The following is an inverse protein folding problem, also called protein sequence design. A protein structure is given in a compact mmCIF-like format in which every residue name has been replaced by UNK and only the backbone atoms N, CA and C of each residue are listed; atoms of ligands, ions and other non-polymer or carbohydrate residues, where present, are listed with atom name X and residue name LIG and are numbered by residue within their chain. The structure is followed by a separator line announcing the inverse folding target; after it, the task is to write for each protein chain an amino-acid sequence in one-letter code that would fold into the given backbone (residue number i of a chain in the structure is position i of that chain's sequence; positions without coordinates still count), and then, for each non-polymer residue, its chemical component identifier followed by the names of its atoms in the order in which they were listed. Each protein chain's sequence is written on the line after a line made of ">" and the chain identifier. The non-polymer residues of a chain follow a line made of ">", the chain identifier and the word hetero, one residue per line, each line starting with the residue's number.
data_IF_362525675168
#
_entry.id   IF_362525675168
#
_cell.length_a   1.000
_cell.length_b   1.000
_cell.length_c   1.000
_cell.angle_alpha   90.00
_cell.angle_beta   90.00
_cell.angle_gamma   90.00
#
_symmetry.space_group_name_H-M   'P 1'
#
loop_
_entity.id
_entity.type
_entity.pdbx_description
1 polymer ?
#
# COMPACT_ATOMS: atom_id res chain seq x y z
N UNK A 1 -14.93 -16.21 -16.40
CA UNK A 1 -15.89 -15.60 -15.50
C UNK A 1 -16.45 -16.71 -13.98
N UNK A 2 -16.11 -16.39 -13.06
CA UNK A 2 -16.79 -17.44 -12.34
C UNK A 2 -18.31 -17.11 -11.88
N UNK A 3 -18.60 -15.77 -11.93
CA UNK A 3 -19.88 -15.26 -11.63
C UNK A 3 -21.01 -15.92 -13.06
N UNK A 4 -20.44 -15.63 -14.04
CA UNK A 4 -20.94 -16.24 -15.66
C UNK A 4 -21.35 -17.85 -15.37
N UNK A 5 -20.13 -18.26 -15.01
CA UNK A 5 -20.44 -20.26 -14.80
C UNK A 5 -21.37 -20.36 -13.55
N UNK A 6 -21.55 -19.70 -12.80
CA UNK A 6 -22.82 -19.53 -11.79
C UNK A 6 -23.90 -19.43 -11.99
N UNK A 7 -24.18 -18.34 -12.97
CA UNK A 7 -25.04 -17.81 -13.85
C UNK A 7 -25.78 -18.88 -14.48
N UNK A 8 -25.12 -19.33 -15.46
CA UNK A 8 -24.83 -20.69 -16.78
C UNK A 8 -25.26 -21.92 -16.28
N UNK A 9 -25.27 -22.57 -14.55
CA UNK A 9 -25.32 -23.70 -13.95
C UNK A 9 -26.85 -23.57 -12.90
N UNK A 10 -28.11 -23.55 -13.77
CA UNK A 10 -29.33 -23.58 -12.60
C UNK A 10 -29.59 -25.27 -12.60
N UNK A 11 -29.56 -25.24 -11.17
CA UNK A 11 -30.50 -26.41 -11.05
C UNK A 11 -32.03 -26.43 -10.98
N UNK A 12 -32.95 -26.84 -11.28
CA UNK A 12 -34.05 -26.86 -11.56
C UNK A 12 -34.76 -26.68 -10.20
N UNK A 13 -35.60 -25.59 -9.91
CA UNK A 13 -35.74 -25.29 -8.45
C UNK A 13 -34.97 -23.98 -7.53
N UNK A 14 -33.94 -24.41 -7.48
CA UNK A 14 -32.91 -23.22 -6.97
C UNK A 14 -33.08 -21.56 -7.14
N UNK A 15 -33.81 -20.90 -6.10
CA UNK A 15 -33.43 -19.56 -6.20
C UNK A 15 -32.41 -18.75 -6.43
N UNK A 16 -31.76 -18.20 -7.38
CA UNK A 16 -30.50 -17.73 -7.53
C UNK A 16 -29.91 -17.19 -5.65
N UNK A 17 -29.15 -17.52 -5.32
CA UNK A 17 -28.18 -16.55 -4.31
C UNK A 17 -27.50 -15.40 -4.94
N UNK A 18 -28.23 -14.37 -4.38
CA UNK A 18 -27.94 -12.87 -4.79
C UNK A 18 -25.79 -13.01 -4.40
N UNK A 19 -25.78 -12.74 -6.03
CA UNK A 19 -24.53 -12.98 -6.53
C UNK A 19 -23.65 -11.41 -6.38
N UNK A 20 -23.38 -10.76 -5.20
CA UNK A 20 -22.84 -9.45 -5.61
C UNK A 20 -21.39 -9.65 -5.80
N UNK A 21 -21.27 -8.88 -7.04
CA UNK A 21 -19.72 -9.13 -7.32
C UNK A 21 -18.95 -7.64 -7.12
N UNK A 22 -17.55 -7.95 -6.88
CA UNK A 22 -16.59 -6.65 -6.68
C UNK A 22 -17.20 -5.73 -7.94
N UNK A 23 -16.57 -3.97 -7.59
CA UNK A 23 -16.09 -3.00 -8.87
C UNK A 23 -15.73 -3.67 -9.56
N UNK A 24 -15.14 -3.26 -10.91
CA UNK A 24 -14.08 -3.72 -11.68
C UNK A 24 -12.97 -2.70 -11.51
N UNK A 25 -13.08 -1.64 -11.12
CA UNK A 25 -11.88 -0.87 -10.13
C UNK A 25 -12.55 -0.02 -9.09
N UNK A 26 -11.69 0.74 -8.80
CA UNK A 26 -11.64 1.56 -7.60
C UNK A 26 -10.92 3.07 -7.98
N UNK A 27 -11.49 4.06 -7.52
CA UNK A 27 -10.03 5.19 -7.71
C UNK A 27 -9.37 5.01 -7.08
N UNK A 28 -8.20 5.28 -7.45
CA UNK A 28 -6.70 5.53 -6.40
C UNK A 28 -6.64 6.80 -5.02
N UNK A 29 -6.93 6.46 -4.22
CA UNK A 29 -7.10 7.09 -2.93
C UNK A 29 -5.36 7.71 -2.72
N UNK A 30 -5.18 9.08 -3.24
CA UNK A 30 -3.75 9.62 -3.25
C UNK A 30 -3.64 10.74 -1.83
N UNK A 31 -2.78 10.89 -1.52
CA UNK A 31 -2.55 12.41 -0.46
C UNK A 31 -1.20 12.70 -0.64
N UNK A 32 -1.15 13.70 -0.53
CA UNK A 32 0.29 14.56 -0.87
C UNK A 32 0.67 15.29 0.93
N UNK A 33 1.07 14.55 1.54
CA UNK A 33 2.16 15.45 2.96
C UNK A 33 3.58 15.89 2.46
N UNK A 34 3.85 16.41 3.45
CA UNK A 34 5.75 16.65 3.66
C UNK A 34 5.75 15.68 4.30
N UNK A 35 7.18 14.73 3.83
CA UNK A 35 7.91 14.04 4.32
C UNK A 35 9.47 13.99 4.66
N UNK A 36 9.40 13.75 5.77
CA UNK A 36 10.77 13.45 6.38
C UNK A 36 10.65 15.25 6.66
N UNK A 37 9.88 16.13 6.25
CA UNK A 37 10.35 17.91 5.95
C UNK A 37 10.71 17.86 5.03
N UNK A 38 11.18 17.57 4.48
CA UNK A 38 11.64 17.60 2.58
C UNK A 38 11.16 17.95 1.66
N UNK A 39 10.04 17.22 1.80
CA UNK A 39 9.16 17.70 0.19
C UNK A 39 7.52 17.21 0.36
N UNK A 40 6.97 17.72 -0.73
CA UNK A 40 5.70 16.79 -0.66
C UNK A 40 5.46 16.13 -1.69
N UNK A 41 5.04 14.70 -1.22
CA UNK A 41 5.55 13.24 -1.86
C UNK A 41 3.70 12.48 -1.78
N UNK A 42 3.28 12.21 -3.48
CA UNK A 42 2.55 11.72 -3.52
C UNK A 42 2.68 10.24 -2.76
N UNK A 43 1.96 10.12 -2.16
CA UNK A 43 1.65 9.19 -1.60
C UNK A 43 -0.05 7.98 -1.50
N UNK A 44 0.03 7.02 -2.36
CA UNK A 44 -1.18 6.33 -2.39
C UNK A 44 -1.64 5.38 -1.09
N UNK A 45 -2.88 5.75 -0.76
CA UNK A 45 -3.86 4.85 0.59
C UNK A 45 -3.76 3.45 -0.15
N UNK A 46 -3.41 2.22 0.53
CA UNK A 46 -4.18 0.80 0.07
C UNK A 46 -4.20 0.26 1.21
N UNK A 47 -5.28 -0.15 1.74
CA UNK A 47 -5.30 -0.88 3.00
C UNK A 47 -5.23 -2.46 2.57
N UNK A 48 -4.93 -3.37 1.57
CA UNK A 48 -4.39 -4.38 1.38
C UNK A 48 -2.85 -4.49 1.55
N UNK A 49 -2.09 -3.03 1.79
CA UNK A 49 -1.07 -3.53 2.09
C UNK A 49 -0.71 -3.70 3.64
N UNK A 50 0.28 -4.48 3.98
CA UNK A 50 0.43 -4.75 5.35
C UNK A 50 1.40 -3.71 6.24
N UNK A 51 2.18 -3.06 4.80
CA UNK A 51 3.13 -2.24 5.48
C UNK A 51 2.98 -0.83 4.68
N UNK A 52 3.65 0.42 5.52
CA UNK A 52 3.76 1.63 4.25
C UNK A 52 5.74 1.36 3.93
N UNK A 53 5.25 1.54 2.40
CA UNK A 53 6.77 1.34 1.85
C UNK A 53 7.35 2.61 0.80
N UNK A 54 8.12 2.32 0.76
CA UNK A 54 9.02 3.71 -0.47
C UNK A 54 9.60 2.74 -1.14
N UNK A 55 10.10 3.72 -2.33
CA UNK A 55 11.44 2.91 -3.39
C UNK A 55 13.00 3.46 -2.63
N UNK A 56 13.70 3.13 -2.83
CA UNK A 56 14.98 3.58 -2.23
C UNK A 56 15.76 4.62 -3.05
N UNK A 57 15.14 4.79 -4.06
CA UNK A 57 15.73 6.61 -5.57
C UNK A 57 14.83 7.18 -4.24
N UNK A 58 13.49 7.15 -3.85
CA UNK A 58 12.77 8.16 -2.94
C UNK A 58 13.18 8.61 -1.85
N UNK A 59 13.53 7.42 -1.16
CA UNK A 59 14.15 7.45 -0.06
C UNK A 59 15.08 8.32 0.38
N UNK A 60 16.70 8.05 -0.61
CA UNK A 60 17.65 8.34 -0.89
C UNK A 60 17.33 10.55 -1.03
N UNK A 61 16.14 10.27 -2.12
CA UNK A 61 15.76 11.82 -2.73
C UNK A 61 15.38 12.69 -1.37
N UNK A 62 14.94 11.87 -0.67
CA UNK A 62 13.99 12.60 0.84
C UNK A 62 14.95 12.39 1.92
N UNK A 63 16.50 11.99 1.73
CA UNK A 63 17.26 12.17 2.87
C UNK A 63 16.92 11.12 3.75
N UNK A 64 16.47 10.54 3.57
CA UNK A 64 15.95 9.17 5.05
C UNK A 64 16.93 8.51 5.18
N UNK A 65 17.22 7.93 6.27
CA UNK A 65 17.97 6.64 6.57
C UNK A 65 17.20 5.92 6.74
N UNK A 66 17.64 4.48 6.75
CA UNK A 66 17.18 3.71 7.01
C UNK A 66 18.09 2.33 7.93
N UNK A 67 17.79 1.60 8.80
CA UNK A 67 18.37 0.68 9.73
C UNK A 67 17.86 -0.76 8.59
N UNK A 68 19.16 -1.66 8.21
CA UNK A 68 19.63 -2.52 7.22
C UNK A 68 18.99 -3.92 8.01
N UNK A 69 18.94 -3.54 9.54
CA UNK A 69 18.92 -4.74 10.01
C UNK A 69 17.56 -5.21 10.53
N UNK A 70 16.99 -4.17 10.11
CA UNK A 70 15.38 -4.52 10.45
C UNK A 70 14.57 -4.82 8.63
N UNK A 71 14.87 -5.90 8.11
CA UNK A 71 13.88 -6.28 7.21
C UNK A 71 13.00 -7.23 7.28
N UNK A 72 12.14 -6.89 6.04
CA UNK A 72 10.88 -8.51 5.59
C UNK A 72 10.92 -8.58 4.68
N UNK A 73 10.07 -9.34 4.02
CA UNK A 73 9.92 -10.11 3.05
C UNK A 73 8.12 -9.79 2.65
N UNK A 74 8.89 -8.90 1.46
CA UNK A 74 7.07 -8.81 0.61
C UNK A 74 6.91 -9.47 -0.50
N UNK A 75 5.45 -10.14 -0.33
CA UNK A 75 5.18 -10.66 -1.51
C UNK A 75 4.39 -9.39 -2.24
N UNK A 76 4.71 -9.02 -3.14
CA UNK A 76 3.67 -8.43 -4.47
C UNK A 76 2.56 -9.01 -5.20
N UNK A 77 1.58 -8.59 -5.63
CA UNK A 77 -0.19 -8.96 -6.25
C UNK A 77 0.77 -9.96 -7.33
N UNK A 78 1.90 -9.43 -7.72
CA UNK A 78 2.30 -11.07 -8.59
C UNK A 78 2.47 -12.00 -8.75
N UNK A 79 2.83 -12.31 -7.48
CA UNK A 79 3.92 -13.31 -6.65
C UNK A 79 4.79 -13.15 -6.29
N UNK A 80 5.97 -12.38 -7.01
CA UNK A 80 6.91 -12.30 -6.35
C UNK A 80 7.47 -11.33 -4.96
N UNK A 81 8.45 -12.24 -4.34
CA UNK A 81 9.00 -12.24 -3.06
C UNK A 81 9.79 -11.06 -3.10
N UNK A 82 10.16 -9.73 -2.91
CA UNK A 82 11.10 -9.17 -2.74
C UNK A 82 11.49 -8.84 -1.00
N UNK A 83 12.78 -8.64 -0.91
CA UNK A 83 13.18 -8.52 0.68
C UNK A 83 13.80 -6.77 0.38
N UNK A 84 12.44 -6.05 1.56
CA UNK A 84 12.99 -4.77 1.82
C UNK A 84 14.49 -4.75 2.11
N UNK A 85 15.35 -3.61 1.85
CA UNK A 85 16.76 -3.36 2.22
C UNK A 85 16.66 -2.46 3.63
N UNK A 86 15.91 -1.88 4.26
CA UNK A 86 15.52 -1.89 6.16
C UNK A 86 14.31 -0.73 6.19
N UNK A 87 14.18 -0.32 7.44
CA UNK A 87 13.41 0.46 7.50
C UNK A 87 14.03 2.27 8.23
N UNK A 88 12.98 2.89 7.72
CA UNK A 88 13.02 4.32 8.45
C UNK A 88 12.08 4.44 9.17
N UNK A 89 12.71 4.88 10.62
CA UNK A 89 11.93 5.07 12.03
C UNK A 89 11.38 6.24 11.96
N UNK A 90 10.42 6.28 12.47
CA UNK A 90 9.43 7.18 12.57
C UNK A 90 9.68 9.10 12.04
N UNK A 91 9.29 8.29 10.42
CA UNK A 91 9.34 9.37 9.41
C UNK A 91 8.19 10.31 9.50
N UNK A 92 8.55 11.44 9.90
CA UNK A 92 6.88 12.42 9.69
C UNK A 92 6.87 12.77 8.14
N UNK A 93 5.20 12.30 8.82
CA UNK A 93 4.02 12.58 7.50
C UNK A 93 3.20 13.98 7.84
N UNK A 94 3.70 15.15 7.41
CA UNK A 94 2.71 16.24 7.66
C UNK A 94 1.98 16.23 6.39
N UNK A 95 0.40 16.73 6.90
CA UNK A 95 -0.93 16.41 6.35
C UNK A 95 -1.52 18.26 6.30
N UNK A 96 -0.61 18.84 6.99
CA UNK A 96 -0.95 20.10 7.03
C UNK A 96 -1.34 20.73 8.82
N UNK A 97 -2.49 19.75 8.99
CA UNK A 97 -3.24 19.90 10.28
C UNK A 97 -2.88 18.88 11.29
N UNK A 98 -2.53 18.27 10.50
CA UNK A 98 -1.99 16.28 11.50
C UNK A 98 -0.46 16.05 10.81
N UNK A 99 0.40 15.80 12.06
CA UNK A 99 1.21 14.92 11.90
C UNK A 99 1.81 13.72 11.99
N UNK A 100 1.20 12.45 11.15
CA UNK A 100 1.84 10.72 11.50
C UNK A 100 3.47 10.53 11.32
N UNK A 101 3.68 10.16 12.70
CA UNK A 101 4.76 9.02 12.17
C UNK A 101 4.76 7.41 11.89
N UNK A 102 5.77 7.66 10.90
CA UNK A 102 5.36 6.09 10.21
C UNK A 102 6.67 5.40 10.30
N UNK A 103 6.69 4.28 10.53
CA UNK A 103 7.60 3.01 9.94
C UNK A 103 7.88 2.97 8.54
N UNK A 104 8.65 3.36 7.57
CA UNK A 104 8.45 2.55 6.18
C UNK A 104 9.47 2.45 5.89
N UNK A 105 9.28 1.04 5.50
CA UNK A 105 10.33 0.22 4.95
C UNK A 105 10.85 0.98 3.19
N UNK A 106 12.05 0.86 3.16
CA UNK A 106 12.79 0.72 2.12
C UNK A 106 13.14 -0.65 0.97
N UNK A 107 12.33 -0.35 -0.71
CA UNK A 107 12.44 -1.05 -1.21
C UNK A 107 13.38 -1.06 -2.26
N UNK A 108 14.08 -2.42 -3.19
CA UNK A 108 14.89 -2.02 -4.16
C UNK A 108 14.14 -0.89 -5.33
N UNK A 109 13.00 -1.57 -5.83
CA UNK A 109 12.42 -1.28 -6.97
C UNK A 109 10.75 -0.97 -6.42
N UNK A 110 9.80 -0.05 -6.86
CA UNK A 110 8.72 0.28 -6.66
C UNK A 110 7.92 1.20 -7.99
N UNK A 111 6.75 1.26 -8.63
CA UNK A 111 6.98 2.08 -9.31
C UNK A 111 5.27 3.09 -8.89
N UNK A 112 5.05 3.00 -7.47
CA UNK A 112 4.90 4.26 -6.72
C UNK A 112 6.16 5.11 -5.71
N UNK A 113 6.11 6.58 -5.57
CA UNK A 113 6.40 7.03 -4.37
C UNK A 113 6.74 6.16 -3.17
N UNK A 114 5.46 6.57 -2.15
CA UNK A 114 5.34 5.87 -1.38
C UNK A 114 3.49 5.06 -1.24
N UNK A 115 3.85 4.36 -0.68
CA UNK A 115 2.29 3.39 -0.55
C UNK A 115 2.01 3.41 0.97
N UNK A 116 0.79 3.68 1.61
CA UNK A 116 0.23 3.94 2.41
C UNK A 116 -0.01 2.75 3.40
N UNK A 117 0.25 1.73 3.93
CA UNK A 117 -0.78 0.19 4.25
C UNK A 117 -1.56 0.57 5.56
N UNK A 118 -1.97 -0.71 5.87
CA UNK A 118 -2.47 -0.99 7.31
C UNK A 118 -1.87 0.13 8.16
N UNK A 119 -0.49 -0.07 8.50
CA UNK A 119 -0.17 1.05 9.77
C UNK A 119 -0.79 2.49 9.48
N UNK A 120 -1.03 3.26 8.72
CA UNK A 120 -1.79 4.58 8.20
C UNK A 120 -2.78 4.57 8.53
N UNK A 121 -3.98 3.41 8.47
CA UNK A 121 -4.96 2.74 8.55
C UNK A 121 -6.02 2.77 10.35
N UNK A 122 -5.01 2.55 10.73
CA UNK A 122 -4.61 2.40 12.16
C UNK A 122 -4.54 3.68 13.13
N UNK A 123 -3.77 4.82 12.34
CA UNK A 123 -3.53 6.20 13.13
C UNK A 123 -4.62 7.41 12.69
N UNK A 124 -5.06 6.56 11.71
CA UNK A 124 -6.11 7.73 11.03
C UNK A 124 -7.54 7.44 10.89
#
# INVERSE_FOLDING_TARGET
>A
DPVLQYLETPKDGDKPRRVVVARESESLRTVYPVVGGRGRVECLHDSGSQVVSTSKARAMELGLSWDPSVVIYMQSANGQVEKSLGICCDVPFDFGHMTVYLQVHVIENHAYDILLGRPFDVVT
#
